data_IF_510618591539
#
_entry.id   IF_510618591539
#
_cell.length_a   1.000
_cell.length_b   1.000
_cell.length_c   1.000
_cell.angle_alpha   90.00
_cell.angle_beta   90.00
_cell.angle_gamma   90.00
#
_symmetry.space_group_name_H-M   'P 1'
#
loop_
_entity.id
_entity.type
_entity.pdbx_description
1 polymer ?
#
# COMPACT_ATOMS: atom_id res chain seq x y z
N UNK A 1 -15.35 10.85 -28.58
CA UNK A 1 -14.02 10.65 -29.70
C UNK A 1 -13.18 11.27 -29.06
N UNK A 2 -12.81 12.11 -28.21
CA UNK A 2 -11.77 12.49 -27.61
C UNK A 2 -10.96 11.27 -26.68
N UNK A 3 -11.40 10.63 -26.05
CA UNK A 3 -11.49 9.32 -24.96
C UNK A 3 -10.62 8.41 -25.92
N UNK A 4 -11.34 7.85 -27.28
CA UNK A 4 -10.96 7.32 -28.10
C UNK A 4 -9.57 7.47 -28.53
N UNK A 5 -9.21 8.63 -29.10
CA UNK A 5 -8.44 9.08 -29.43
C UNK A 5 -7.09 9.27 -28.59
N UNK A 6 -7.11 9.47 -27.16
CA UNK A 6 -5.91 9.07 -26.06
C UNK A 6 -6.31 8.29 -25.86
N UNK A 7 -6.88 7.32 -25.71
CA UNK A 7 -6.56 5.99 -25.58
C UNK A 7 -5.53 5.28 -26.80
N UNK A 8 -5.85 5.86 -27.80
CA UNK A 8 -4.69 5.12 -28.79
C UNK A 8 -3.39 5.64 -29.02
N UNK A 9 -3.42 6.99 -28.74
CA UNK A 9 -2.23 7.33 -28.08
C UNK A 9 -0.99 6.99 -27.51
N UNK A 10 -1.98 6.55 -26.11
CA UNK A 10 -1.55 6.03 -24.65
C UNK A 10 -1.38 4.76 -24.96
N UNK A 11 -1.67 4.10 -26.02
CA UNK A 11 -1.46 2.59 -26.32
C UNK A 11 -0.32 2.21 -27.46
N UNK A 12 -0.06 3.39 -28.37
CA UNK A 12 1.17 3.57 -29.12
C UNK A 12 1.99 4.07 -28.62
N UNK A 13 1.74 4.82 -28.11
CA UNK A 13 3.14 5.53 -26.87
C UNK A 13 3.33 4.96 -25.82
N UNK A 14 4.57 3.82 -26.01
CA UNK A 14 4.65 3.02 -24.01
C UNK A 14 5.48 4.64 -22.82
N UNK A 15 6.00 5.51 -23.86
CA UNK A 15 6.59 7.04 -23.18
C UNK A 15 5.74 7.71 -22.70
N UNK A 16 4.52 7.56 -23.26
CA UNK A 16 3.56 8.46 -23.10
C UNK A 16 1.89 8.33 -22.63
N UNK A 17 1.69 8.05 -21.59
CA UNK A 17 0.63 7.23 -20.62
C UNK A 17 -0.14 8.10 -20.10
N UNK A 18 -1.33 8.50 -20.73
CA UNK A 18 -2.37 10.16 -20.45
C UNK A 18 -3.08 9.28 -19.14
N UNK A 19 -3.15 8.30 -18.51
CA UNK A 19 -3.70 7.90 -17.45
C UNK A 19 -5.00 7.92 -17.23
N UNK A 20 -5.61 7.38 -18.67
CA UNK A 20 -7.03 7.48 -19.20
C UNK A 20 -7.81 6.65 -18.38
N UNK A 21 -7.44 5.71 -18.07
CA UNK A 21 -7.34 3.54 -17.57
C UNK A 21 -7.73 4.39 -16.27
N UNK A 22 -6.85 5.14 -15.65
CA UNK A 22 -6.71 4.90 -14.11
C UNK A 22 -7.75 6.17 -13.74
N UNK A 23 -7.48 7.33 -14.26
CA UNK A 23 -8.58 8.12 -13.88
C UNK A 23 -10.39 8.02 -14.19
N UNK A 24 -10.48 7.22 -15.59
CA UNK A 24 -11.70 6.62 -15.48
C UNK A 24 -12.42 5.33 -14.02
N UNK A 25 -11.14 4.14 -13.67
CA UNK A 25 -11.17 3.51 -12.65
C UNK A 25 -11.29 4.32 -11.35
N UNK A 26 -10.84 5.34 -11.43
CA UNK A 26 -10.98 6.67 -10.08
C UNK A 26 -12.35 7.18 -10.06
N UNK A 27 -12.86 7.87 -11.15
CA UNK A 27 -13.97 8.49 -11.58
C UNK A 27 -15.34 7.49 -10.97
N UNK A 28 -14.94 6.28 -11.94
CA UNK A 28 -16.43 5.05 -11.58
C UNK A 28 -16.02 4.85 -9.77
N UNK A 29 -15.07 4.55 -9.53
CA UNK A 29 -15.19 4.45 -7.93
C UNK A 29 -15.41 5.23 -7.35
N UNK A 30 -15.23 6.49 -7.43
CA UNK A 30 -15.99 7.85 -6.15
C UNK A 30 -17.38 7.50 -7.16
N UNK A 31 -17.78 7.40 -7.65
CA UNK A 31 -19.35 7.24 -7.82
C UNK A 31 -19.92 6.17 -7.20
N UNK A 32 -19.24 5.27 -6.94
CA UNK A 32 -19.60 3.84 -6.10
C UNK A 32 -18.69 3.16 -5.83
N UNK A 33 -18.30 3.42 -4.23
CA UNK A 33 -16.76 3.41 -3.62
C UNK A 33 -17.13 1.68 -3.13
N UNK A 34 -15.71 1.69 -3.32
CA UNK A 34 -15.51 0.11 -2.44
C UNK A 34 -14.96 0.27 -0.81
N UNK A 35 -14.86 -1.10 -0.55
CA UNK A 35 -14.91 -0.77 0.91
C UNK A 35 -13.32 -0.39 1.46
N UNK A 36 -12.52 0.40 0.55
CA UNK A 36 -11.29 1.10 0.79
C UNK A 36 -11.75 2.58 0.68
N UNK A 37 -12.80 2.74 -0.35
CA UNK A 37 -13.14 4.20 -0.43
C UNK A 37 -12.14 4.63 -1.56
N UNK A 38 -11.49 3.03 -2.18
CA UNK A 38 -11.26 3.89 -3.37
C UNK A 38 -9.18 4.11 -3.72
N UNK A 39 -9.11 3.69 -2.51
CA UNK A 39 -7.48 4.07 -1.77
C UNK A 39 -6.41 3.46 -3.14
N UNK A 40 -6.59 2.16 -3.48
CA UNK A 40 -5.67 1.85 -4.56
C UNK A 40 -6.20 2.48 -5.83
N UNK A 41 -7.11 2.99 -6.54
CA UNK A 41 -7.59 3.85 -7.66
C UNK A 41 -6.95 5.08 -7.68
N UNK A 42 -6.41 6.09 -6.14
CA UNK A 42 -6.54 7.28 -6.17
C UNK A 42 -5.04 6.83 -6.33
N UNK A 43 -3.95 5.46 -5.80
CA UNK A 43 -1.94 5.73 -5.65
C UNK A 43 -2.23 5.69 -7.33
N UNK A 44 -2.55 4.61 -7.63
CA UNK A 44 -2.51 4.12 -9.10
C UNK A 44 -2.94 5.69 -10.28
N UNK A 45 -3.58 6.22 -10.32
CA UNK A 45 -3.85 7.68 -11.16
C UNK A 45 -2.69 8.17 -10.27
N UNK A 46 -1.97 8.57 -8.99
CA UNK A 46 -1.30 9.64 -8.90
C UNK A 46 0.18 8.90 -9.20
N UNK A 47 0.92 7.86 -9.00
CA UNK A 47 1.98 6.86 -9.43
C UNK A 47 1.67 6.91 -11.28
N UNK A 48 0.72 7.20 -12.07
CA UNK A 48 0.52 7.17 -13.51
C UNK A 48 0.74 8.40 -14.16
N UNK A 49 0.33 9.80 -12.97
CA UNK A 49 0.48 11.13 -13.70
C UNK A 49 1.93 11.21 -13.52
N UNK A 50 3.09 10.48 -12.39
CA UNK A 50 4.17 11.06 -12.82
C UNK A 50 5.32 11.06 -14.04
N UNK A 51 6.08 12.00 -14.16
CA UNK A 51 7.08 12.01 -14.75
C UNK A 51 8.13 11.20 -14.74
N UNK A 52 8.51 10.37 -15.55
CA UNK A 52 9.35 9.22 -15.19
C UNK A 52 8.77 8.45 -15.41
N UNK A 53 7.49 7.74 -15.18
CA UNK A 53 6.53 6.96 -14.43
C UNK A 53 6.52 6.18 -12.90
N UNK A 54 5.25 5.74 -12.77
CA UNK A 54 5.07 5.14 -11.53
C UNK A 54 6.36 4.61 -10.95
N UNK A 55 6.61 5.00 -9.57
CA UNK A 55 7.28 4.33 -8.76
C UNK A 55 7.12 3.70 -7.21
N UNK A 56 5.61 4.09 -7.22
CA UNK A 56 5.04 2.66 -5.98
C UNK A 56 4.28 2.21 -7.42
N UNK A 57 4.20 1.12 -7.11
CA UNK A 57 3.30 -0.43 -7.74
C UNK A 57 2.47 -1.15 -6.68
N UNK A 58 1.33 -1.75 -7.37
CA UNK A 58 0.12 -2.09 -6.89
C UNK A 58 0.20 -3.74 -7.14
N UNK A 59 0.91 -4.56 -7.20
CA UNK A 59 1.14 -5.69 -7.89
C UNK A 59 0.94 -6.91 -6.76
N UNK A 60 0.14 -7.83 -6.59
CA UNK A 60 -0.07 -9.58 -6.12
C UNK A 60 -0.61 -8.70 -4.96
N UNK A 61 -1.50 -8.44 -4.52
CA UNK A 61 -1.93 -7.22 -3.00
C UNK A 61 -0.75 -6.74 -2.00
N UNK A 62 -0.03 -6.20 -2.71
CA UNK A 62 1.26 -5.31 -2.04
C UNK A 62 1.47 -4.14 -3.16
N UNK A 63 2.23 -3.09 -1.87
CA UNK A 63 3.01 -2.37 -2.25
C UNK A 63 4.11 -2.60 -2.74
N UNK A 64 4.77 -2.16 -3.94
CA UNK A 64 6.22 -2.17 -4.53
C UNK A 64 6.81 -1.16 -4.81
N UNK A 65 8.00 -0.75 -4.22
CA UNK A 65 8.98 0.60 -5.27
C UNK A 65 9.19 -0.77 -6.73
N UNK A 66 9.40 0.36 -7.99
CA UNK A 66 10.19 0.18 -8.81
C UNK A 66 11.32 0.10 -8.61
N UNK A 67 12.07 -0.71 -9.14
CA UNK A 67 13.26 -0.83 -8.77
C UNK A 67 14.68 0.41 -9.34
N UNK A 68 14.02 0.74 -10.44
CA UNK A 68 14.64 2.33 -11.21
C UNK A 68 14.69 3.19 -10.00
N UNK A 69 13.67 3.27 -8.79
CA UNK A 69 13.51 4.44 -8.08
C UNK A 69 13.92 3.73 -6.82
N UNK A 70 14.32 2.59 -6.57
CA UNK A 70 14.63 1.99 -5.19
C UNK A 70 16.05 2.63 -4.36
N UNK A 71 16.38 3.35 -5.13
CA UNK A 71 17.44 4.09 -4.31
C UNK A 71 17.17 5.56 -3.98
N UNK A 72 15.25 5.82 -4.39
CA UNK A 72 15.18 7.31 -3.84
C UNK A 72 14.69 6.85 -2.26
N UNK A 73 14.84 5.98 -1.91
CA UNK A 73 13.81 5.49 -0.78
C UNK A 73 14.78 4.61 0.38
N UNK A 74 14.93 4.77 1.76
CA UNK A 74 15.53 4.01 2.66
C UNK A 74 14.87 3.13 2.89
N UNK A 75 14.77 1.55 1.44
CA UNK A 75 14.41 0.22 2.10
C UNK A 75 15.68 -0.39 1.51
N UNK A 76 15.20 -2.22 2.49
CA UNK A 76 16.19 -2.96 1.90
C UNK A 76 15.67 -3.83 0.92
N UNK A 77 14.47 -3.96 0.42
CA UNK A 77 13.83 -4.37 -0.63
C UNK A 77 12.98 -3.54 -1.04
N UNK A 78 11.88 -4.29 -2.17
CA UNK A 78 11.66 -3.69 -3.17
C UNK A 78 10.05 -3.67 -2.88
N UNK A 79 9.82 -4.42 -1.50
CA UNK A 79 8.41 -4.91 -0.92
C UNK A 79 8.30 -4.00 0.08
N UNK A 80 7.45 -3.17 -0.07
CA UNK A 80 6.94 -2.05 1.10
C UNK A 80 5.83 -3.31 2.07
N UNK A 81 4.90 -3.20 1.88
CA UNK A 81 3.74 -3.90 2.23
C UNK A 81 2.69 -4.53 1.81
N UNK A 82 1.97 -5.29 2.55
CA UNK A 82 0.65 -5.48 1.78
C UNK A 82 -0.47 -4.53 1.85
N UNK A 83 -0.63 -4.99 0.57
CA UNK A 83 -1.76 -3.66 0.40
C UNK A 83 -3.45 -3.33 1.15
N UNK A 84 -3.22 -4.32 2.53
CA UNK A 84 -4.54 -4.83 2.85
C UNK A 84 -4.51 -4.96 4.43
N UNK A 85 -4.96 -4.52 5.54
CA UNK A 85 -4.25 -4.73 6.84
C UNK A 85 -4.69 -6.08 7.56
N UNK A 86 -3.72 -6.43 8.05
CA UNK A 86 -3.34 -7.94 8.62
C UNK A 86 -5.18 -8.15 9.30
N UNK A 87 -5.84 -8.99 9.38
CA UNK A 87 -6.86 -9.67 10.00
C UNK A 87 -6.43 -9.54 12.08
N UNK A 88 -7.07 -9.13 12.41
CA UNK A 88 -7.21 -9.33 14.00
C UNK A 88 -6.97 -11.31 14.16
N UNK A 89 -6.15 -11.40 15.15
CA UNK A 89 -5.72 -12.70 15.31
C UNK A 89 -5.01 -12.82 16.74
N UNK A 90 -5.58 -13.59 17.94
CA UNK A 90 -4.56 -13.81 19.31
C UNK A 90 -3.29 -14.60 18.57
N UNK A 91 -2.53 -15.44 17.85
CA UNK A 91 -1.80 -15.62 17.56
C UNK A 91 -0.72 -14.60 17.09
N UNK A 92 -1.08 -13.72 16.45
CA UNK A 92 -0.41 -12.81 15.43
C UNK A 92 -0.07 -11.81 16.89
N UNK A 93 -1.49 -10.94 17.75
CA UNK A 93 -0.77 -10.57 18.48
C UNK A 93 0.05 -11.30 19.39
N UNK A 94 0.06 -12.07 20.06
CA UNK A 94 1.06 -12.94 21.11
C UNK A 94 2.16 -13.08 20.44
N UNK A 95 2.64 -13.36 19.26
CA UNK A 95 4.03 -12.94 18.14
C UNK A 95 4.51 -11.84 18.41
N UNK A 96 3.67 -10.68 17.98
CA UNK A 96 4.22 -9.40 18.05
C UNK A 96 4.77 -8.83 19.33
N UNK A 97 3.66 -9.19 20.54
CA UNK A 97 4.24 -9.28 21.89
C UNK A 97 5.45 -9.70 22.42
N UNK A 98 5.46 -11.22 21.73
CA UNK A 98 6.62 -11.78 21.89
C UNK A 98 8.41 -11.11 20.91
N UNK A 99 7.78 -10.82 20.07
CA UNK A 99 8.95 -9.92 19.33
C UNK A 99 9.19 -8.71 19.81
N UNK A 100 8.53 -7.62 20.11
CA UNK A 100 8.59 -6.69 21.36
C UNK A 100 9.25 -6.62 22.54
N UNK A 101 8.57 -7.64 23.05
CA UNK A 101 9.69 -7.99 24.47
C UNK A 101 11.32 -8.44 24.18
N UNK A 102 11.29 -9.46 23.47
CA UNK A 102 12.90 -9.55 22.64
C UNK A 102 13.58 -8.61 22.02
N UNK A 103 13.05 -7.80 21.61
CA UNK A 103 13.54 -6.86 21.02
C UNK A 103 13.97 -5.77 21.94
N UNK A 104 13.17 -5.42 22.41
CA UNK A 104 13.32 -4.67 24.14
C UNK A 104 14.07 -4.94 25.36
N UNK A 105 14.72 -6.26 25.55
CA UNK A 105 15.16 -6.58 26.33
C UNK A 105 14.62 -7.04 27.61
N UNK A 106 13.73 -8.06 27.54
CA UNK A 106 12.64 -8.58 28.25
C UNK A 106 12.85 -10.00 28.46
N UNK A 107 13.57 -10.09 28.35
CA UNK A 107 13.93 -11.97 28.66
C UNK A 107 13.34 -12.74 29.98
N UNK A 108 13.33 -12.20 31.10
CA UNK A 108 12.55 -12.56 32.12
C UNK A 108 11.51 -11.65 32.59
N UNK A 109 10.61 -11.19 32.07
CA UNK A 109 9.56 -10.25 32.70
C UNK A 109 8.43 -10.92 33.05
N UNK A 110 8.33 -11.12 34.70
CA UNK A 110 7.00 -11.50 34.67
C UNK A 110 6.21 -10.32 35.59
N UNK A 111 4.78 -10.26 34.73
CA UNK A 111 3.54 -8.67 35.08
C UNK A 111 3.76 -9.43 35.94
N UNK A 112 4.23 -8.48 36.97
CA UNK A 112 3.83 -8.35 38.73
C UNK A 112 2.53 -7.62 38.77
N UNK A 113 1.99 -7.18 37.50
CA UNK A 113 0.86 -6.26 37.55
C UNK A 113 -0.50 -7.15 38.25
N UNK A 114 -0.61 -6.77 39.64
CA UNK A 114 -2.01 -6.49 40.40
C UNK A 114 -3.11 -5.36 40.46
N UNK A 115 -3.86 -5.45 39.63
CA UNK A 115 -5.18 -4.45 39.36
C UNK A 115 -5.39 -4.43 41.03
N UNK A 116 -5.15 -3.27 41.52
CA UNK A 116 -6.37 -2.92 43.01
C UNK A 116 -7.74 -2.40 42.17
N UNK A 117 -8.42 -3.40 42.32
CA UNK A 117 -9.99 -3.86 41.66
C UNK A 117 -10.39 -2.48 43.09
N UNK A 118 -10.82 -1.60 42.97
CA UNK A 118 -11.69 -1.40 44.11
C UNK A 118 -13.06 -1.90 44.58
N UNK A 119 -13.00 -2.38 45.25
CA UNK A 119 -13.94 -3.20 46.17
C UNK A 119 -14.98 -2.23 46.40
#
# INVERSE_FOLDING_TARGET
QELSALRQCSDGDKGENYCVTELCRLLRCTGEPDSTGCAKEFIKFRECHRPGGPEILVENNMYKISNDHMHKYNVTSDVICPASAPKRGGGAIRSALEKLRAACGFKNFEENFTPKVKT
#
